data_IF_168973278722
#
_entry.id   IF_168973278722
#
_cell.length_a   1.000
_cell.length_b   1.000
_cell.length_c   1.000
_cell.angle_alpha   90.00
_cell.angle_beta   90.00
_cell.angle_gamma   90.00
#
_symmetry.space_group_name_H-M   'P 1'
#
loop_
_entity.id
_entity.type
_entity.pdbx_description
1 polymer ?
#
# COMPACT_ATOMS: atom_id res chain seq x y z
N UNK A 1 -29.03 1.61 14.86
CA UNK A 1 -28.42 1.64 13.26
C UNK A 1 -27.62 0.25 13.24
N UNK A 2 -27.47 -0.60 12.22
CA UNK A 2 -26.27 -1.80 11.83
C UNK A 2 -25.45 -0.31 11.05
N UNK A 3 -24.21 -0.51 11.62
CA UNK A 3 -23.61 -0.17 10.19
C UNK A 3 -22.94 -1.09 9.12
N UNK A 4 -23.90 -0.94 7.80
CA UNK A 4 -23.74 -1.60 6.87
C UNK A 4 -22.08 -2.01 6.81
N UNK A 5 -21.29 -3.11 7.45
CA UNK A 5 -20.10 -3.48 7.66
C UNK A 5 -19.94 -3.47 5.74
N UNK A 6 -18.96 -2.15 5.11
CA UNK A 6 -18.75 -2.07 3.84
C UNK A 6 -18.15 -3.18 3.36
N UNK A 7 -18.46 -4.38 2.65
CA UNK A 7 -17.83 -5.78 2.24
C UNK A 7 -17.00 -5.08 0.64
N UNK A 8 -16.30 -5.66 0.63
CA UNK A 8 -15.27 -5.75 -0.82
C UNK A 8 -15.43 -6.81 -1.66
N UNK A 9 -15.52 -7.05 -2.63
CA UNK A 9 -15.89 -8.12 -3.83
C UNK A 9 -14.11 -8.70 -3.48
N UNK A 10 -12.83 -7.81 -4.05
CA UNK A 10 -11.78 -8.21 -4.49
C UNK A 10 -10.83 -7.35 -3.48
N UNK A 11 -10.01 -7.98 -2.59
CA UNK A 11 -8.80 -6.98 -2.17
C UNK A 11 -7.23 -7.85 -3.03
N UNK A 12 -6.24 -7.16 -3.06
CA UNK A 12 -5.02 -7.41 -3.20
C UNK A 12 -4.17 -7.29 -2.26
N UNK A 13 -3.11 -7.67 -1.73
CA UNK A 13 -2.19 -8.12 -1.24
C UNK A 13 -0.80 -8.48 -2.02
N UNK A 14 0.06 -7.14 -1.25
CA UNK A 14 1.63 -7.40 -1.88
C UNK A 14 2.41 -6.60 -0.98
N UNK A 15 3.72 -7.16 -1.49
CA UNK A 15 4.57 -6.40 -0.33
C UNK A 15 5.97 -5.54 -1.38
N UNK A 16 5.93 -4.15 -1.10
CA UNK A 16 7.08 -3.62 -1.46
C UNK A 16 8.12 -3.38 -0.79
N UNK A 17 8.91 -3.95 -1.58
CA UNK A 17 10.20 -4.09 -0.76
C UNK A 17 11.53 -2.98 -1.33
N UNK A 18 12.40 -2.44 0.57
CA UNK A 18 12.44 -1.40 0.45
C UNK A 18 13.85 -1.46 1.31
N UNK A 19 14.61 -0.34 1.52
CA UNK A 19 15.54 -0.44 2.77
C UNK A 19 15.79 1.36 3.35
N UNK A 20 15.82 0.83 4.72
CA UNK A 20 16.30 2.52 5.27
C UNK A 20 17.76 3.06 6.00
N UNK A 21 18.24 3.70 5.93
CA UNK A 21 19.25 4.25 5.94
C UNK A 21 20.70 4.04 5.00
N UNK A 22 21.78 4.50 4.31
CA UNK A 22 22.67 4.43 3.39
C UNK A 22 23.38 3.14 3.18
N UNK A 23 23.56 2.71 1.83
CA UNK A 23 23.92 1.34 1.46
C UNK A 23 25.45 1.52 2.12
N UNK A 24 26.05 2.51 2.11
CA UNK A 24 27.71 3.11 2.19
C UNK A 24 28.43 3.58 3.33
N UNK A 25 26.98 3.35 5.01
CA UNK A 25 27.79 2.90 6.04
C UNK A 25 28.22 1.63 6.81
N UNK A 26 29.20 1.81 7.57
CA UNK A 26 29.57 0.60 8.29
C UNK A 26 28.37 0.45 9.25
N UNK A 27 27.31 0.88 9.06
CA UNK A 27 25.88 0.22 9.38
C UNK A 27 25.26 -0.35 8.69
N UNK A 28 24.66 -1.83 8.42
CA UNK A 28 24.17 -2.66 7.89
C UNK A 28 22.97 -2.01 7.32
N UNK A 29 22.70 -1.73 6.30
CA UNK A 29 21.41 -1.28 5.49
C UNK A 29 20.13 -2.80 5.54
N UNK A 30 19.05 -1.43 6.62
CA UNK A 30 18.56 -2.27 7.39
C UNK A 30 17.16 -1.98 6.11
N UNK A 31 16.99 -3.61 5.57
CA UNK A 31 15.92 -4.63 4.61
C UNK A 31 14.36 -3.69 5.11
N UNK A 32 13.68 -3.19 4.93
CA UNK A 32 12.49 -2.94 5.14
C UNK A 32 10.96 -3.55 3.67
N UNK A 33 10.12 -3.94 4.45
CA UNK A 33 8.85 -4.29 3.75
C UNK A 33 7.67 -3.44 3.80
N UNK A 34 7.13 -2.79 2.98
CA UNK A 34 5.85 -2.21 2.96
C UNK A 34 4.76 -3.26 2.50
N UNK A 35 4.22 -3.80 3.26
CA UNK A 35 2.86 -4.82 2.88
C UNK A 35 1.26 -3.68 2.72
N UNK A 36 0.98 -3.80 1.67
CA UNK A 36 -0.17 -3.27 1.53
C UNK A 36 -1.32 -4.07 1.19
N UNK A 37 -2.61 -3.75 1.17
CA UNK A 37 -3.57 -4.63 0.99
C UNK A 37 -4.85 -3.15 0.21
N UNK A 38 -5.55 -3.56 -0.51
CA UNK A 38 -5.57 -2.82 -1.83
C UNK A 38 -6.86 -3.80 -2.04
N UNK A 39 -8.32 -2.55 -2.37
CA UNK A 39 -9.58 -3.51 -3.03
C UNK A 39 -9.29 -2.82 -4.18
N UNK A 40 -10.09 -3.41 -5.34
CA UNK A 40 -9.95 -3.11 -6.98
C UNK A 40 -10.85 -2.20 -6.91
N UNK A 41 -12.33 -2.54 -6.53
CA UNK A 41 -13.56 -1.28 -6.81
C UNK A 41 -13.85 -1.10 -5.55
N UNK A 42 -14.41 -0.04 -4.80
CA UNK A 42 -13.68 0.98 -5.34
C UNK A 42 -11.77 1.03 -5.04
N UNK A 43 -11.03 1.55 -5.64
CA UNK A 43 -9.57 1.67 -5.50
C UNK A 43 -9.55 2.11 -4.04
N UNK A 44 -9.20 1.46 -3.19
CA UNK A 44 -8.75 1.74 -1.98
C UNK A 44 -7.88 1.20 -1.57
N UNK A 45 -7.36 1.23 -0.46
CA UNK A 45 -5.84 1.02 -0.07
C UNK A 45 -6.49 0.74 1.73
N UNK A 46 -7.02 -0.48 1.88
CA UNK A 46 -7.41 -0.56 2.84
C UNK A 46 -6.30 -1.21 4.37
N UNK A 47 -5.33 -1.18 4.17
CA UNK A 47 -4.59 -1.31 5.42
C UNK A 47 -3.16 -1.52 4.44
N UNK A 48 -2.02 -1.12 5.77
CA UNK A 48 -0.59 -1.16 5.66
C UNK A 48 0.19 -1.66 6.69
N UNK A 49 1.50 -2.43 6.62
CA UNK A 49 2.37 -2.32 7.66
C UNK A 49 3.61 -1.56 6.69
N UNK A 50 4.92 -1.28 8.00
CA UNK A 50 6.08 -1.11 7.39
C UNK A 50 6.97 -1.74 8.13
N UNK A 51 7.74 -2.64 8.36
CA UNK A 51 7.97 -3.59 9.30
C UNK A 51 9.82 -3.50 8.41
N UNK A 52 10.46 -4.54 9.34
CA UNK A 52 11.80 -4.94 8.70
C UNK A 52 11.63 -6.59 9.02
N UNK A 53 10.10 -7.31 8.76
CA UNK A 53 9.82 -8.66 8.34
C UNK A 53 8.55 -8.86 7.83
N UNK A 54 8.19 -9.88 7.21
CA UNK A 54 6.54 -9.82 6.69
C UNK A 54 6.31 -11.33 6.84
N UNK A 55 5.92 -11.38 8.57
CA UNK A 55 5.54 -12.16 8.57
C UNK A 55 3.92 -12.70 8.37
N UNK A 56 3.75 -14.06 8.68
CA UNK A 56 1.89 -14.12 8.50
C UNK A 56 1.34 -13.02 9.94
N UNK A 57 1.94 -13.58 10.86
CA UNK A 57 1.65 -12.33 11.90
C UNK A 57 0.64 -11.12 11.67
N UNK A 58 1.83 -10.18 10.83
CA UNK A 58 1.50 -9.10 10.53
C UNK A 58 0.68 -8.45 9.62
N UNK A 59 0.98 -9.80 8.32
CA UNK A 59 -0.51 -9.84 7.23
C UNK A 59 -1.83 -10.22 8.27
N UNK A 60 -1.53 -11.17 8.82
CA UNK A 60 -3.28 -11.66 9.47
C UNK A 60 -3.49 -9.78 10.35
N UNK A 61 -2.99 -9.27 10.94
CA UNK A 61 -3.03 -7.71 11.78
C UNK A 61 -3.75 -7.08 10.71
N UNK A 62 -2.80 -6.87 9.29
CA UNK A 62 -3.54 -5.65 8.64
C UNK A 62 -5.12 -6.42 8.34
N UNK A 63 -5.07 -7.64 7.64
CA UNK A 63 -6.48 -8.22 7.33
C UNK A 63 -7.77 -8.07 8.69
N UNK A 64 -7.08 -8.34 9.70
CA UNK A 64 -8.09 -7.93 10.70
C UNK A 64 -8.49 -6.61 11.17
N UNK A 65 -7.26 -5.72 11.15
CA UNK A 65 -7.73 -4.26 10.80
C UNK A 65 -8.27 -3.62 9.82
N UNK A 66 -8.89 -4.59 8.81
CA UNK A 66 -9.30 -3.83 7.34
C UNK A 66 -10.35 -4.41 6.93
N UNK A 67 -11.19 -3.59 6.91
CA UNK A 67 -12.88 -4.18 6.17
C UNK A 67 -13.02 -5.67 5.33
N UNK A 68 -13.38 -6.03 5.56
CA UNK A 68 -13.85 -7.70 4.62
C UNK A 68 -14.15 -7.95 3.19
N UNK A 69 -13.78 -8.33 2.93
CA UNK A 69 -13.33 -9.14 1.35
C UNK A 69 -14.50 -10.76 1.22
N UNK A 70 -14.85 -10.56 -0.12
CA UNK A 70 -15.34 -12.13 -0.81
C UNK A 70 -14.33 -12.69 -1.24
N UNK A 71 -12.59 -12.09 -1.36
CA UNK A 71 -11.97 -12.61 -2.38
C UNK A 71 -10.71 -11.89 -2.03
N UNK A 72 -9.50 -12.53 -1.06
CA UNK A 72 -7.77 -12.26 -1.25
C UNK A 72 -6.89 -12.61 -2.09
N UNK A 73 -6.60 -12.48 -3.37
CA UNK A 73 -5.66 -12.52 -4.29
C UNK A 73 -4.24 -11.88 -3.62
N UNK A 74 -3.45 -12.65 -3.63
CA UNK A 74 -1.72 -12.93 -3.18
C UNK A 74 -1.02 -13.40 -3.95
N UNK A 75 0.53 -13.19 -4.26
CA UNK A 75 1.38 -13.88 -4.89
C UNK A 75 1.97 -15.42 -4.25
N UNK A 76 2.88 -15.53 -4.98
CA UNK A 76 3.16 -16.81 -4.20
C UNK A 76 4.27 -17.47 -3.07
N UNK A 77 4.07 -15.79 -2.48
CA UNK A 77 5.05 -16.02 -1.00
C UNK A 77 4.05 -16.70 0.30
N UNK A 78 4.97 -17.49 0.66
CA UNK A 78 4.30 -18.63 1.60
C UNK A 78 4.08 -18.05 2.42
N UNK A 79 4.27 -16.72 3.23
CA UNK A 79 3.71 -16.38 4.59
C UNK A 79 2.18 -16.30 4.50
N UNK A 80 1.45 -16.05 3.03
CA UNK A 80 0.45 -15.63 3.34
C UNK A 80 -0.94 -17.45 3.22
N UNK A 81 0.32 -18.35 3.45
CA UNK A 81 -0.61 -19.57 3.84
C UNK A 81 -0.85 -19.60 5.11
N UNK A 82 -0.03 -19.30 5.91
CA UNK A 82 0.07 -19.00 7.73
C UNK A 82 -1.18 -18.18 8.17
N UNK A 83 -2.03 -17.10 6.96
CA UNK A 83 -3.09 -16.17 7.02
C UNK A 83 -4.48 -16.65 7.45
N UNK A 84 -5.57 -16.45 7.90
CA UNK A 84 -6.93 -17.01 8.25
C UNK A 84 -7.38 -15.72 7.51
N UNK A 85 -8.48 -16.19 6.03
CA UNK A 85 -9.37 -15.39 5.85
C UNK A 85 -10.46 -15.30 5.66
N UNK A 86 -11.40 -13.85 5.75
CA UNK A 86 -12.69 -14.23 6.11
C UNK A 86 -13.65 -14.48 4.59
N UNK A 87 -12.68 -14.29 3.57
CA UNK A 87 -13.42 -14.60 2.38
C UNK A 87 -12.08 -15.88 1.37
N UNK A 88 -12.59 -16.34 0.23
CA UNK A 88 -11.86 -16.64 -0.34
C UNK A 88 -10.24 -16.84 -0.78
N UNK A 89 -9.86 -17.26 -0.12
CA UNK A 89 -8.07 -16.76 -0.54
C UNK A 89 -7.60 -17.60 -2.20
N UNK A 90 -7.00 -16.79 -3.00
CA UNK A 90 -6.65 -17.09 -4.53
C UNK A 90 -5.27 -16.90 -4.22
N UNK A 91 -4.46 -17.61 -4.37
CA UNK A 91 -2.81 -17.93 -4.15
C UNK A 91 -2.60 -18.66 -5.25
N UNK A 92 -1.97 -16.65 -6.21
CA UNK A 92 -1.28 -17.32 -7.14
C UNK A 92 0.45 -17.35 -7.20
N UNK A 93 0.70 -18.57 -7.67
CA UNK A 93 2.53 -18.59 -8.04
C UNK A 93 2.66 -18.49 -9.16
N UNK A 94 1.50 -18.85 -10.27
CA UNK A 94 2.04 -18.78 -11.78
C UNK A 94 1.99 -17.39 -13.00
N UNK A 95 0.70 -16.41 -11.93
CA UNK A 95 -0.02 -15.86 -12.93
C UNK A 95 -0.61 -14.22 -12.05
N UNK A 96 0.85 -13.66 -13.08
CA UNK A 96 0.34 -12.04 -11.87
C UNK A 96 -1.19 -11.06 -12.86
N UNK A 97 -2.12 -12.07 -12.93
CA UNK A 97 -3.11 -11.15 -13.30
C UNK A 97 -4.21 -11.07 -12.43
N UNK A 98 -3.83 -11.17 -11.28
CA UNK A 98 -4.70 -10.74 -10.22
C UNK A 98 -3.78 -10.11 -8.91
N UNK A 99 -2.75 -9.48 -9.12
CA UNK A 99 -2.31 -8.01 -8.57
C UNK A 99 -1.67 -7.23 -8.81
N UNK A 100 -2.59 -6.55 -10.60
CA UNK A 100 -2.14 -5.62 -10.95
C UNK A 100 -2.50 -3.90 -10.54
N UNK A 101 -3.43 -4.34 -9.45
CA UNK A 101 -3.99 -2.99 -8.83
C UNK A 101 -2.90 -2.86 -7.62
N UNK A 102 -2.61 -3.68 -6.84
CA UNK A 102 -1.32 -3.09 -5.44
C UNK A 102 -0.26 -3.14 -6.18
N UNK A 103 -0.06 -3.61 -7.67
CA UNK A 103 1.25 -3.59 -7.72
C UNK A 103 1.28 -2.17 -8.41
N UNK A 104 0.53 -1.67 -8.99
CA UNK A 104 -0.19 -0.21 -9.54
C UNK A 104 -0.06 0.64 -8.43
N UNK A 105 -0.46 0.75 -7.06
CA UNK A 105 -0.14 1.35 -5.67
C UNK A 105 0.60 1.89 -4.98
N UNK A 106 1.20 0.42 -5.39
CA UNK A 106 3.07 0.09 -4.90
C UNK A 106 4.21 0.90 -5.67
N UNK A 107 3.85 1.11 -7.30
CA UNK A 107 4.32 2.07 -8.30
C UNK A 107 3.85 4.09 -7.69
N UNK A 108 2.94 3.92 -7.60
CA UNK A 108 1.84 5.11 -6.68
C UNK A 108 2.87 5.25 -5.66
N UNK A 109 3.35 4.83 -4.84
CA UNK A 109 4.16 5.07 -3.40
C UNK A 109 5.25 5.47 -4.07
N UNK A 110 5.93 4.48 -4.53
CA UNK A 110 7.54 5.02 -4.89
C UNK A 110 7.30 6.21 -5.67
N UNK A 111 6.34 6.92 -7.01
CA UNK A 111 6.03 7.91 -7.10
C UNK A 111 6.12 9.20 -6.64
N UNK A 112 5.48 9.07 -5.49
CA UNK A 112 4.38 9.90 -4.34
C UNK A 112 5.68 9.97 -3.35
N UNK A 113 5.80 9.11 -2.93
CA UNK A 113 7.07 9.02 -1.71
C UNK A 113 8.40 9.25 -2.08
N UNK A 114 9.13 10.44 -2.30
CA UNK A 114 10.97 10.32 -1.90
C UNK A 114 11.67 9.45 -1.67
N UNK A 115 11.12 9.18 -0.46
CA UNK A 115 12.05 7.86 0.18
C UNK A 115 11.99 6.88 -0.57
N UNK A 116 10.61 6.54 -1.19
CA UNK A 116 10.54 5.09 -1.26
C UNK A 116 10.81 4.84 -2.88
N UNK A 117 11.05 6.58 -3.85
CA UNK A 117 11.42 6.45 -5.21
C UNK A 117 12.99 5.70 -5.86
N UNK A 118 13.02 4.85 -6.05
CA UNK A 118 14.12 4.63 -7.24
C UNK A 118 15.10 5.56 -7.76
N UNK A 119 16.40 5.35 -7.48
CA UNK A 119 17.55 6.37 -7.85
C UNK A 119 17.34 7.50 -6.59
N UNK A 120 16.47 7.87 -5.84
CA UNK A 120 16.14 8.92 -5.08
C UNK A 120 17.35 9.29 -4.42
N UNK A 121 17.91 10.29 -3.37
CA UNK A 121 19.00 10.67 -2.70
C UNK A 121 18.33 10.69 -1.37
N UNK A 122 17.12 10.85 -1.19
CA UNK A 122 15.91 11.50 0.22
C UNK A 122 15.90 9.39 0.55
N UNK A 123 16.59 9.16 1.72
CA UNK A 123 16.07 8.17 2.49
C UNK A 123 15.82 8.35 3.63
N UNK A 124 14.26 7.56 4.28
CA UNK A 124 14.20 7.02 5.39
C UNK A 124 14.88 6.93 6.65
N UNK A 125 15.59 7.48 7.31
CA UNK A 125 16.47 7.03 8.49
C UNK A 125 15.60 6.16 9.86
N UNK A 126 14.47 6.45 9.36
CA UNK A 126 13.66 5.83 10.70
C UNK A 126 12.53 5.45 10.18
N UNK A 127 11.97 3.87 10.52
CA UNK A 127 10.55 3.32 10.14
C UNK A 127 9.57 4.24 10.53
N UNK A 128 9.37 4.72 11.74
CA UNK A 128 8.05 5.70 11.94
C UNK A 128 8.11 6.93 11.30
N UNK A 129 8.74 7.38 10.50
CA UNK A 129 8.91 8.59 9.73
C UNK A 129 8.55 7.96 8.16
N UNK A 130 8.98 7.04 7.81
CA UNK A 130 8.79 6.01 6.46
C UNK A 130 7.12 5.76 6.73
N UNK A 131 6.35 4.88 8.24
CA UNK A 131 4.97 4.74 8.14
C UNK A 131 3.89 5.81 8.22
N UNK A 132 4.80 7.29 8.81
CA UNK A 132 3.77 8.62 8.84
C UNK A 132 3.88 9.29 7.30
N UNK A 133 4.53 9.04 6.44
CA UNK A 133 4.35 9.08 5.21
C UNK A 133 3.81 8.50 4.54
N UNK A 134 3.96 7.09 4.81
CA UNK A 134 2.96 6.36 3.75
C UNK A 134 1.58 6.34 4.76
N UNK A 135 1.32 6.51 5.86
CA UNK A 135 -0.21 7.29 6.57
C UNK A 135 -0.81 8.05 5.65
N UNK A 136 0.03 9.24 5.53
CA UNK A 136 -0.40 10.38 5.43
C UNK A 136 -0.53 10.19 3.42
N UNK A 137 0.10 9.67 2.92
CA UNK A 137 -0.51 9.01 1.35
C UNK A 137 -1.68 8.14 1.12
N UNK A 138 -1.64 7.17 2.23
CA UNK A 138 -2.89 6.33 1.99
C UNK A 138 -4.38 7.68 2.27
N UNK A 139 -4.41 8.32 3.43
CA UNK A 139 -5.40 9.24 3.77
C UNK A 139 -5.35 9.81 2.45
N UNK A 140 -4.84 11.15 1.75
CA UNK A 140 -4.76 11.27 0.81
C UNK A 140 -5.77 10.62 -0.27
N UNK A 141 -4.53 9.37 -0.50
CA UNK A 141 -5.05 8.39 -1.87
C UNK A 141 -6.60 8.30 -1.52
N UNK A 142 -7.26 7.83 -0.86
CA UNK A 142 -8.53 7.04 -0.32
C UNK A 142 -9.24 8.48 -0.23
N UNK A 143 -9.66 9.45 0.12
CA UNK A 143 -9.94 10.75 -0.17
C UNK A 143 -10.05 11.44 -0.56
N UNK A 144 -9.30 11.53 -1.89
CA UNK A 144 -9.05 12.16 -3.41
C UNK A 144 -9.37 11.09 -4.08
N UNK A 145 -9.21 9.98 -4.24
CA UNK A 145 -9.42 8.60 -5.32
C UNK A 145 -8.07 9.02 -6.32
N UNK A 146 -8.22 8.76 -7.18
CA UNK A 146 -7.23 9.44 -8.68
C UNK A 146 -6.90 10.51 -8.73
N UNK A 147 -6.21 10.79 -7.81
CA UNK A 147 -5.41 12.58 -7.71
C UNK A 147 -4.93 12.46 -8.62
N UNK A 148 -3.78 11.67 -8.94
CA UNK A 148 -3.15 11.81 -10.68
C UNK A 148 -3.76 11.75 -11.93
N UNK A 149 -5.21 11.04 -11.97
CA UNK A 149 -6.40 11.36 -12.93
C UNK A 149 -6.56 12.93 -12.70
N UNK A 150 -7.34 13.35 -11.43
CA UNK A 150 -7.65 14.56 -11.31
C UNK A 150 -6.44 15.90 -11.75
N UNK A 151 -5.33 15.50 -11.19
CA UNK A 151 -4.27 16.51 -11.40
C UNK A 151 -3.67 16.58 -12.86
N UNK A 152 -3.85 15.42 -13.94
CA UNK A 152 -3.79 15.78 -15.04
C UNK A 152 -4.67 16.18 -16.19
N UNK A 153 -6.02 15.88 -15.39
CA UNK A 153 -7.43 16.71 -16.16
C UNK A 153 -6.88 18.42 -16.15
N UNK A 154 -7.40 18.74 -14.49
CA UNK A 154 -6.84 19.80 -13.85
C UNK A 154 -5.79 20.43 -14.75
N UNK A 155 -4.48 20.09 -14.68
CA UNK A 155 -3.54 20.59 -15.14
C UNK A 155 -3.53 20.60 -16.85
N UNK A 156 -4.26 20.36 -17.25
CA UNK A 156 -4.57 20.76 -18.90
C UNK A 156 -5.45 22.01 -18.86
N UNK A 157 -6.79 21.90 -17.79
CA UNK A 157 -7.72 22.93 -17.52
C UNK A 157 -6.85 24.46 -16.71
N UNK A 158 -6.23 24.62 -16.40
CA UNK A 158 -5.10 25.51 -16.01
C UNK A 158 -5.92 25.48 -14.28
N UNK A 159 -6.54 24.26 -13.76
CA UNK A 159 -7.20 24.65 -12.31
C UNK A 159 -6.03 23.91 -11.53
N UNK A 160 -6.10 24.64 -10.24
CA UNK A 160 -5.27 23.25 -8.99
C UNK A 160 -6.60 23.26 -8.19
N UNK A 161 -6.75 21.62 -8.19
CA UNK A 161 -7.69 21.37 -7.44
C UNK A 161 -7.03 21.17 -6.11
N UNK A 162 -5.90 21.04 -5.62
CA UNK A 162 -5.57 20.87 -4.21
C UNK A 162 -5.12 22.41 -3.37
N UNK A 163 -6.25 22.40 -2.09
CA UNK A 163 -4.89 23.29 -1.16
C UNK A 163 -4.27 22.63 -0.18
N UNK A 164 -2.68 23.28 0.37
CA UNK A 164 -2.33 22.44 1.45
C UNK A 164 -3.19 22.12 2.09
N UNK A 165 -4.45 23.19 2.57
CA UNK A 165 -5.80 22.63 3.64
C UNK A 165 -6.04 21.36 3.24
N UNK A 166 -6.27 20.97 2.45
CA UNK A 166 -6.71 19.49 1.91
C UNK A 166 -6.17 18.58 2.43
N UNK A 167 -5.08 18.58 3.27
CA UNK A 167 -4.15 17.59 3.85
C UNK A 167 -4.15 17.24 5.25
N UNK A 168 -4.81 18.29 5.72
CA UNK A 168 -4.71 18.55 7.14
C UNK A 168 -6.36 18.19 7.76
#
# INVERSE_FOLDING_TARGET
>A
MIQQQQQFDCVELDELYWFIERKNTEKACKNIYVITMVSRQPRQILGFDVAFDKTSERIQKIINDAAEAEKYCTDGYYGYLGVIYTGKHIYNIHNKKDSFTVEGVNADLRHYIPTLARRSRCFARKLENLRAAISVFVHAYNKFGLAKYHYRLTHKKKEVPFSIIDFI
#
